data_IF_335975901959
#
_entry.id   IF_335975901959
#
_cell.length_a   1.000
_cell.length_b   1.000
_cell.length_c   1.000
_cell.angle_alpha   90.00
_cell.angle_beta   90.00
_cell.angle_gamma   90.00
#
_symmetry.space_group_name_H-M   'P 1'
#
loop_
_entity.id
_entity.type
_entity.pdbx_description
1 polymer ?
#
# COMPACT_ATOMS: atom_id res chain seq x y z
N UNK A 1 -27.25 11.95 -15.12
CA UNK A 1 -26.79 13.18 -13.83
C UNK A 1 -25.96 11.91 -12.97
N UNK A 2 -24.81 11.56 -13.29
CA UNK A 2 -24.11 11.46 -12.23
C UNK A 2 -23.56 12.17 -11.14
N UNK A 3 -23.92 12.22 -9.68
CA UNK A 3 -23.59 13.14 -8.65
C UNK A 3 -22.10 12.52 -8.33
N UNK A 4 -21.27 13.42 -8.90
CA UNK A 4 -20.18 13.59 -7.94
C UNK A 4 -20.08 14.02 -6.77
N UNK A 5 -20.17 13.38 -5.68
CA UNK A 5 -20.29 13.56 -4.46
C UNK A 5 -19.16 14.46 -3.95
N UNK A 6 -19.10 15.61 -3.87
CA UNK A 6 -18.36 16.77 -3.73
C UNK A 6 -17.68 16.59 -2.43
N UNK A 7 -16.38 15.43 -2.82
CA UNK A 7 -15.68 15.06 -0.97
C UNK A 7 -14.74 16.09 -0.92
N UNK A 8 -15.44 17.05 0.06
CA UNK A 8 -14.71 18.45 0.78
C UNK A 8 -13.64 18.38 1.06
N UNK A 9 -13.02 19.40 1.03
CA UNK A 9 -11.44 20.01 1.03
C UNK A 9 -11.03 19.24 2.58
N UNK A 10 -11.98 19.35 3.43
CA UNK A 10 -11.55 18.35 5.18
C UNK A 10 -11.70 16.99 4.84
N UNK A 11 -12.09 16.56 3.35
CA UNK A 11 -12.05 15.00 3.70
C UNK A 11 -11.03 14.41 3.22
N UNK A 12 -10.65 15.17 1.99
CA UNK A 12 -9.18 15.41 0.87
C UNK A 12 -7.72 15.25 2.00
N UNK A 13 -7.78 15.98 2.46
CA UNK A 13 -7.09 16.65 4.08
C UNK A 13 -6.74 15.39 4.73
N UNK A 14 -7.82 14.59 4.88
CA UNK A 14 -8.09 13.60 6.24
C UNK A 14 -7.45 12.20 5.40
N UNK A 15 -7.96 12.45 4.12
CA UNK A 15 -7.06 10.61 3.90
C UNK A 15 -5.73 11.13 3.13
N UNK A 16 -5.12 12.36 3.07
CA UNK A 16 -4.02 12.03 2.65
C UNK A 16 -2.97 12.14 3.96
N UNK A 17 -3.85 12.83 5.03
CA UNK A 17 -3.22 12.50 6.54
C UNK A 17 -3.06 10.70 6.87
N UNK A 18 -4.34 10.25 6.56
CA UNK A 18 -4.40 9.17 6.93
C UNK A 18 -3.33 7.96 5.84
N UNK A 19 -3.14 8.60 4.83
CA UNK A 19 -2.33 8.10 3.83
C UNK A 19 -0.70 7.79 3.86
N UNK A 20 -0.38 8.75 4.65
CA UNK A 20 1.09 9.32 5.22
C UNK A 20 1.22 8.63 6.38
N UNK A 21 -0.05 8.31 7.60
CA UNK A 21 0.12 7.71 8.71
C UNK A 21 0.01 5.95 8.28
N UNK A 22 -0.81 5.56 7.13
CA UNK A 22 -0.77 4.13 6.56
C UNK A 22 0.88 3.49 6.05
N UNK A 23 1.04 4.43 5.53
CA UNK A 23 2.37 4.51 4.79
C UNK A 23 3.72 4.38 6.11
N UNK A 24 3.75 5.24 6.92
CA UNK A 24 4.44 4.68 8.33
C UNK A 24 4.19 3.24 8.74
N UNK A 25 3.09 3.19 9.05
CA UNK A 25 2.51 1.92 9.61
C UNK A 25 3.20 0.73 9.25
N UNK A 26 3.14 0.95 7.20
CA UNK A 26 3.39 -0.45 6.41
C UNK A 26 4.66 -0.52 6.55
N UNK A 27 4.88 0.46 6.42
CA UNK A 27 7.12 0.35 6.50
C UNK A 27 7.44 0.22 7.70
N UNK A 28 6.93 0.55 8.78
CA UNK A 28 7.46 -0.24 10.16
C UNK A 28 7.06 -1.33 10.22
N UNK A 29 5.96 -2.13 9.61
CA UNK A 29 5.49 -3.60 9.73
C UNK A 29 6.47 -4.15 9.06
N UNK A 30 6.29 -4.17 7.55
CA UNK A 30 7.65 -4.53 6.61
C UNK A 30 8.93 -4.38 6.78
N UNK A 31 9.65 -3.49 7.60
CA UNK A 31 10.95 -3.57 8.03
C UNK A 31 11.15 -4.11 9.57
N UNK A 32 10.20 -4.62 10.30
CA UNK A 32 10.45 -5.06 11.29
C UNK A 32 10.95 -5.93 11.46
N UNK A 33 12.21 -6.72 12.07
CA UNK A 33 12.27 -8.10 12.09
C UNK A 33 11.20 -9.16 12.33
N UNK A 34 11.20 -10.42 11.64
CA UNK A 34 10.21 -11.37 12.49
C UNK A 34 10.58 -12.64 12.72
N UNK A 35 10.67 -13.25 13.56
CA UNK A 35 10.95 -14.68 13.92
C UNK A 35 10.41 -15.61 13.42
N UNK A 36 11.41 -16.36 12.43
CA UNK A 36 11.28 -17.56 11.64
C UNK A 36 9.62 -18.27 11.87
N UNK A 37 9.02 -18.49 13.23
CA UNK A 37 8.19 -19.18 13.57
C UNK A 37 6.95 -18.34 13.17
N UNK A 38 7.00 -17.20 13.28
CA UNK A 38 5.61 -16.16 12.75
C UNK A 38 5.38 -15.84 11.21
N UNK A 39 6.94 -15.89 10.75
CA UNK A 39 6.58 -16.09 9.32
C UNK A 39 5.54 -17.25 8.53
N UNK A 40 5.61 -18.34 8.80
CA UNK A 40 5.39 -19.52 8.08
C UNK A 40 3.46 -19.41 8.70
N UNK A 41 3.07 -18.62 9.70
CA UNK A 41 1.93 -18.18 10.32
C UNK A 41 1.01 -16.99 9.85
N UNK A 42 1.72 -16.41 8.82
CA UNK A 42 1.04 -15.05 8.57
C UNK A 42 0.83 -15.13 6.82
N UNK A 43 -0.17 -14.94 6.16
CA UNK A 43 -0.21 -15.17 4.38
C UNK A 43 -0.02 -13.56 4.07
N UNK A 44 1.95 -13.66 4.41
CA UNK A 44 2.18 -12.18 3.86
C UNK A 44 1.46 -11.81 2.13
N UNK A 45 1.12 -12.42 1.75
CA UNK A 45 0.66 -12.39 0.20
C UNK A 45 -0.82 -12.20 -0.02
N UNK A 46 -1.59 -12.23 1.25
CA UNK A 46 -3.04 -11.56 1.42
C UNK A 46 -2.67 -10.17 2.13
N UNK A 47 -2.03 -10.15 2.86
CA UNK A 47 -1.49 -8.83 4.01
C UNK A 47 -1.08 -7.73 2.84
N UNK A 48 -0.43 -7.98 1.79
CA UNK A 48 0.45 -7.44 0.38
C UNK A 48 -0.58 -6.48 -0.09
N UNK A 49 -1.88 -7.77 -0.54
CA UNK A 49 -2.84 -7.30 -1.22
C UNK A 49 -3.94 -6.30 -0.75
N UNK A 50 -4.09 -6.63 0.48
CA UNK A 50 -4.64 -5.87 1.52
C UNK A 50 -4.60 -4.03 1.57
N UNK A 51 -3.12 -4.94 1.83
CA UNK A 51 -2.53 -3.35 2.24
C UNK A 51 -2.43 -2.38 1.23
N UNK A 52 -2.08 -2.82 -0.42
CA UNK A 52 -2.41 -1.98 -1.15
C UNK A 52 -3.87 -1.54 -1.67
N UNK A 53 -4.64 -2.34 -1.76
CA UNK A 53 -6.16 -1.90 -2.00
C UNK A 53 -5.92 -0.80 -1.20
N UNK A 54 -5.74 -0.85 0.40
CA UNK A 54 -6.10 0.45 1.09
C UNK A 54 -5.12 1.66 0.37
N UNK A 55 -4.07 1.59 0.41
CA UNK A 55 -2.90 2.76 -0.35
C UNK A 55 -3.76 3.14 -1.76
N UNK A 56 -4.64 2.26 -2.49
CA UNK A 56 -4.72 2.82 -3.79
C UNK A 56 -5.97 3.45 -3.57
N UNK A 57 -6.97 3.16 -2.16
CA UNK A 57 -8.35 3.47 -1.82
C UNK A 57 -7.90 5.08 -1.52
N UNK A 58 -7.10 5.18 -0.61
CA UNK A 58 -6.72 6.05 -0.16
C UNK A 58 -6.04 7.37 -0.69
N UNK A 59 -5.29 7.24 -1.53
CA UNK A 59 -4.01 7.51 -2.77
C UNK A 59 -5.53 8.27 -3.73
N UNK A 60 -6.66 7.50 -4.08
CA UNK A 60 -7.86 8.12 -4.62
C UNK A 60 -8.62 8.89 -4.08
N UNK A 61 -9.02 8.60 -2.65
CA UNK A 61 -9.40 9.62 -2.09
C UNK A 61 -9.00 11.01 -1.72
N UNK A 62 -7.32 10.94 -1.55
CA UNK A 62 -6.70 11.98 -1.71
C UNK A 62 -6.79 13.10 -2.43
N UNK A 63 -7.39 12.39 -3.95
CA UNK A 63 -7.17 13.41 -4.97
C UNK A 63 -8.34 12.98 -5.64
N UNK A 64 -9.38 13.34 -5.16
CA UNK A 64 -10.43 12.84 -6.17
C UNK A 64 -11.16 13.28 -7.56
N UNK A 65 -10.38 14.51 -7.68
CA UNK A 65 -10.48 15.01 -9.13
C UNK A 65 -9.64 14.62 -10.00
N UNK A 66 -8.71 13.27 -9.60
CA UNK A 66 -8.17 12.95 -10.70
C UNK A 66 -8.42 11.45 -11.04
N UNK A 67 -8.98 10.82 -12.19
CA UNK A 67 -9.50 9.75 -12.60
C UNK A 67 -8.20 8.43 -11.94
N UNK A 68 -8.53 7.79 -11.31
CA UNK A 68 -7.75 6.37 -11.33
C UNK A 68 -6.81 5.91 -12.11
N UNK A 69 -6.04 5.75 -12.15
CA UNK A 69 -5.11 5.93 -13.68
C UNK A 69 -3.60 5.60 -12.85
N UNK A 70 -2.26 5.25 -14.39
CA UNK A 70 -0.78 5.56 -13.74
C UNK A 70 -0.06 5.96 -12.99
N UNK A 71 -1.18 7.23 -12.94
CA UNK A 71 -0.33 8.52 -11.95
C UNK A 71 -0.86 8.11 -10.41
N UNK A 72 -1.44 7.21 -10.13
CA UNK A 72 -1.64 6.73 -8.68
C UNK A 72 -0.77 5.12 -8.57
N UNK A 73 -1.00 4.46 -9.75
CA UNK A 73 -0.55 3.12 -9.13
C UNK A 73 0.86 2.82 -9.89
N UNK A 74 1.76 3.79 -10.73
CA UNK A 74 3.01 3.93 -10.54
C UNK A 74 3.61 4.38 -9.24
N UNK A 75 3.74 4.95 -8.32
CA UNK A 75 4.28 5.43 -7.18
C UNK A 75 4.09 4.75 -5.99
N UNK A 76 2.35 3.58 -5.84
CA UNK A 76 2.33 2.26 -5.45
C UNK A 76 3.39 1.82 -5.55
N UNK A 77 3.54 0.92 -6.92
CA UNK A 77 4.34 -0.13 -7.32
C UNK A 77 5.71 -0.11 -6.95
N UNK A 78 6.33 0.90 -7.41
CA UNK A 78 7.69 1.68 -6.58
C UNK A 78 7.44 1.96 -5.23
N UNK A 79 6.70 1.94 -4.44
CA UNK A 79 6.66 1.77 -3.26
C UNK A 79 7.15 0.63 -2.73
N UNK A 80 5.99 -0.16 -2.97
CA UNK A 80 5.97 -1.63 -3.06
C UNK A 80 7.15 -2.66 -2.94
N UNK A 81 7.73 -1.78 -4.65
CA UNK A 81 9.29 -2.97 -4.83
C UNK A 81 10.73 -2.14 -3.85
N UNK A 82 10.40 -0.84 -3.37
CA UNK A 82 11.03 0.05 -2.75
C UNK A 82 11.32 -1.07 -0.85
N UNK A 83 9.47 -1.20 -0.49
CA UNK A 83 10.03 -2.04 0.68
C UNK A 83 10.64 -3.66 0.66
N UNK A 84 10.44 -4.50 -0.53
CA UNK A 84 11.07 -5.47 -0.95
C UNK A 84 12.33 -5.59 -0.79
N UNK A 85 12.64 -4.62 -1.79
CA UNK A 85 14.22 -4.00 -1.96
C UNK A 85 14.88 -3.82 -0.45
N UNK A 86 14.20 -3.20 0.67
CA UNK A 86 14.73 -2.67 2.12
C UNK A 86 14.60 -3.51 3.11
N UNK A 87 13.55 -4.81 2.51
CA UNK A 87 13.18 -5.86 3.54
C UNK A 87 14.49 -6.90 2.96
N UNK A 88 15.11 -6.96 2.32
CA UNK A 88 16.44 -7.81 1.70
C UNK A 88 17.46 -8.18 2.54
N UNK A 89 17.46 -6.55 3.83
CA UNK A 89 18.58 -6.29 4.17
C UNK A 89 17.59 -6.27 5.97
N UNK A 90 16.41 -6.76 5.72
CA UNK A 90 15.84 -7.37 7.44
C UNK A 90 15.63 -8.58 7.91
N UNK A 91 16.56 -8.97 9.07
CA UNK A 91 16.52 -10.43 9.41
C UNK A 91 15.38 -10.50 9.35
N UNK A 92 15.03 -11.90 9.04
CA UNK A 92 13.54 -12.60 8.82
C UNK A 92 12.74 -11.89 7.97
N UNK A 93 13.13 -11.72 7.16
CA UNK A 93 12.58 -11.19 5.95
C UNK A 93 13.18 -11.34 4.92
N UNK A 94 12.77 -11.85 3.50
CA UNK A 94 13.10 -11.95 2.23
C UNK A 94 12.23 -11.40 1.04
N UNK A 95 13.40 -10.80 0.29
CA UNK A 95 12.77 -10.07 -1.11
C UNK A 95 12.28 -11.01 -2.01
N UNK A 96 11.09 -11.00 -2.70
CA UNK A 96 9.86 -12.02 -3.01
C UNK A 96 9.34 -11.45 -4.24
N UNK A 97 9.23 -11.60 -5.64
CA UNK A 97 8.57 -10.76 -6.22
C UNK A 97 7.19 -11.16 -6.88
N UNK A 98 6.96 -12.40 -5.79
CA UNK A 98 5.41 -12.74 -5.25
C UNK A 98 4.79 -11.82 -4.63
N UNK A 99 5.42 -10.98 -3.99
CA UNK A 99 4.92 -10.15 -3.38
C UNK A 99 4.46 -8.92 -3.78
N UNK A 100 5.39 -8.38 -5.14
CA UNK A 100 5.40 -7.14 -5.69
C UNK A 100 4.20 -7.67 -6.39
N UNK A 101 3.52 -9.09 -7.30
CA UNK A 101 2.73 -9.11 -7.72
C UNK A 101 1.35 -9.27 -6.48
N UNK A 102 1.52 -9.29 -5.85
CA UNK A 102 0.38 -9.10 -4.87
C UNK A 102 0.03 -7.70 -4.57
N UNK A 103 1.15 -7.01 -4.38
CA UNK A 103 0.73 -5.72 -4.48
C UNK A 103 0.47 -4.49 -5.47
N UNK A 104 0.63 -5.34 -6.59
CA UNK A 104 -0.08 -4.81 -7.92
C UNK A 104 -1.16 -5.62 -8.38
N UNK A 105 -1.82 -6.54 -7.86
CA UNK A 105 -3.30 -7.15 -7.55
C UNK A 105 -3.85 -6.40 -6.97
N UNK A 106 -3.12 -5.74 -5.80
CA UNK A 106 -4.21 -4.73 -4.65
C UNK A 106 -4.34 -3.61 -5.19
N UNK A 107 -3.90 -3.40 -5.75
CA UNK A 107 -3.68 -1.71 -6.82
C UNK A 107 -4.37 -2.16 -7.74
N UNK A 108 -4.91 -3.12 -8.76
CA UNK A 108 -5.78 -2.61 -9.37
C UNK A 108 -7.21 -3.74 -9.25
N UNK A 109 -7.89 -4.12 -8.03
CA UNK A 109 -9.20 -3.99 -7.35
C UNK A 109 -9.85 -2.60 -7.32
#
# INVERSE_FOLDING_TARGET
MITTLQVDRCNQTGARLILGLVLLIITYMALTPIPDLLQENVNDKLGHALAFVLLAFLVHAGWPNVPFSWRHGVPLIAYGLFLECAQYYVPGRFFSLWDILADAAGIGL
#
